data_IF_601987980832
#
_entry.id   IF_601987980832
#
_cell.length_a   1.000
_cell.length_b   1.000
_cell.length_c   1.000
_cell.angle_alpha   90.00
_cell.angle_beta   90.00
_cell.angle_gamma   90.00
#
_symmetry.space_group_name_H-M   'P 1'
#
loop_
_entity.id
_entity.type
_entity.pdbx_description
1 polymer ?
#
# COMPACT_ATOMS: atom_id res chain seq x y z
N UNK A 1 -31.11 -35.70 19.23
CA UNK A 1 -30.30 -34.68 19.67
C UNK A 1 -30.43 -33.54 18.14
N UNK A 2 -30.26 -32.35 18.35
CA UNK A 2 -30.08 -31.27 17.25
C UNK A 2 -29.27 -32.15 16.06
N UNK A 3 -29.19 -31.85 14.77
CA UNK A 3 -28.76 -32.23 14.13
C UNK A 3 -27.15 -31.91 13.44
N UNK A 4 -25.86 -32.41 14.13
CA UNK A 4 -24.63 -31.57 14.02
C UNK A 4 -24.69 -30.73 12.62
N UNK A 5 -25.25 -31.57 11.91
CA UNK A 5 -25.10 -30.79 10.11
C UNK A 5 -25.40 -29.42 9.73
N UNK A 6 -26.61 -29.28 10.56
CA UNK A 6 -27.45 -27.81 10.51
C UNK A 6 -26.57 -26.71 11.51
N UNK A 7 -25.58 -27.64 12.40
CA UNK A 7 -25.54 -26.43 13.19
C UNK A 7 -24.24 -26.10 12.44
N UNK A 8 -23.15 -26.60 11.94
CA UNK A 8 -21.78 -26.80 11.25
C UNK A 8 -22.53 -25.36 9.87
N UNK A 9 -23.60 -25.96 9.51
CA UNK A 9 -24.19 -25.15 8.26
C UNK A 9 -24.28 -23.74 8.76
N UNK A 10 -24.66 -23.58 9.98
CA UNK A 10 -25.15 -22.51 10.92
C UNK A 10 -23.61 -21.43 10.89
N UNK A 11 -23.06 -22.70 11.36
CA UNK A 11 -21.61 -21.82 12.17
C UNK A 11 -20.83 -21.03 10.76
N UNK A 12 -21.12 -21.88 9.89
CA UNK A 12 -20.34 -21.65 8.43
C UNK A 12 -21.08 -19.98 7.59
N UNK A 13 -22.19 -20.34 8.18
CA UNK A 13 -22.96 -18.92 7.26
C UNK A 13 -22.55 -17.93 8.62
N UNK A 14 -22.40 -18.17 9.55
CA UNK A 14 -21.88 -16.77 11.03
C UNK A 14 -20.24 -16.28 10.31
N UNK A 15 -19.50 -17.44 9.61
CA UNK A 15 -18.05 -17.24 9.59
C UNK A 15 -17.52 -16.69 7.72
N UNK A 16 -18.80 -15.79 7.31
CA UNK A 16 -18.93 -15.72 6.27
C UNK A 16 -19.61 -13.89 6.51
N UNK A 17 -18.32 -12.87 7.11
CA UNK A 17 -18.60 -11.67 6.84
C UNK A 17 -18.76 -10.72 5.75
N UNK A 18 -20.41 -10.37 5.51
CA UNK A 18 -20.13 -9.57 3.96
C UNK A 18 -20.83 -8.35 4.86
N UNK A 19 -20.35 -7.92 5.99
CA UNK A 19 -20.91 -6.43 6.48
C UNK A 19 -19.93 -5.65 5.99
N UNK A 20 -20.33 -3.83 6.36
CA UNK A 20 -19.42 -3.44 5.64
C UNK A 20 -18.50 -2.76 7.13
N UNK A 21 -17.88 -3.83 7.93
CA UNK A 21 -16.68 -3.96 8.74
C UNK A 21 -15.78 -4.69 8.34
N UNK A 22 -15.72 -5.59 7.08
CA UNK A 22 -15.18 -6.69 6.38
C UNK A 22 -14.34 -5.87 4.98
N UNK A 23 -12.94 -5.33 5.90
CA UNK A 23 -12.44 -4.35 4.44
C UNK A 23 -11.96 -5.08 3.29
N UNK A 24 -12.20 -6.26 3.36
CA UNK A 24 -11.86 -7.11 1.78
C UNK A 24 -12.97 -6.89 1.08
N UNK A 25 -14.47 -6.55 1.55
CA UNK A 25 -15.41 -6.19 0.67
C UNK A 25 -15.58 -4.67 0.39
N UNK A 26 -15.15 -4.08 1.99
CA UNK A 26 -15.30 -2.30 2.29
C UNK A 26 -14.23 -1.77 2.21
N UNK A 27 -13.34 -1.87 1.35
CA UNK A 27 -11.92 -1.19 1.44
C UNK A 27 -12.38 0.26 1.50
N UNK A 28 -11.61 0.78 2.80
CA UNK A 28 -11.25 1.99 3.01
C UNK A 28 -9.64 2.72 2.06
N UNK A 29 -9.90 3.61 1.40
CA UNK A 29 -8.38 3.50 0.77
C UNK A 29 -7.99 5.28 1.64
N UNK A 30 -8.52 5.53 2.53
CA UNK A 30 -8.32 6.69 3.42
C UNK A 30 -6.89 6.41 4.70
N UNK A 31 -6.85 5.10 4.81
CA UNK A 31 -6.54 4.68 5.63
C UNK A 31 -4.78 5.11 5.70
N UNK A 32 -4.50 5.34 7.09
CA UNK A 32 -3.04 5.82 7.32
C UNK A 32 -2.04 4.94 7.14
N UNK A 33 -2.08 3.32 7.09
CA UNK A 33 -1.47 2.40 6.89
C UNK A 33 -1.59 1.66 5.39
N UNK A 34 -2.19 2.84 4.80
CA UNK A 34 -1.97 2.62 3.21
C UNK A 34 -0.86 3.30 2.52
N UNK A 35 -0.64 2.75 0.84
CA UNK A 35 0.36 3.38 0.12
C UNK A 35 0.12 3.07 -1.06
N UNK A 36 -0.32 3.77 -1.91
CA UNK A 36 -0.71 3.29 -3.53
C UNK A 36 0.33 3.67 -3.96
N UNK A 37 0.88 2.40 -5.08
CA UNK A 37 1.80 2.64 -6.03
C UNK A 37 1.33 3.12 -7.05
N UNK A 38 2.40 3.71 -7.62
CA UNK A 38 2.22 4.49 -9.08
C UNK A 38 2.98 3.72 -9.86
N UNK A 39 4.33 3.58 -9.37
CA UNK A 39 5.11 2.58 -10.43
C UNK A 39 5.95 1.39 -9.29
N UNK A 40 6.48 0.40 -10.17
CA UNK A 40 6.26 -0.17 -11.11
C UNK A 40 4.89 -1.02 -11.68
N UNK A 41 4.25 -1.12 -12.65
CA UNK A 41 2.82 -1.59 -13.53
C UNK A 41 2.68 -2.90 -12.57
N UNK A 42 1.81 -3.32 -12.11
CA UNK A 42 1.39 -4.79 -11.21
C UNK A 42 1.09 -5.73 -12.17
N UNK A 43 1.45 -5.70 -13.40
CA UNK A 43 2.34 -7.27 -14.05
C UNK A 43 3.90 -7.33 -13.99
N UNK A 44 4.67 -6.18 -13.84
CA UNK A 44 6.01 -6.10 -13.62
C UNK A 44 5.99 -6.72 -11.77
N UNK A 45 5.30 -5.69 -10.69
CA UNK A 45 5.38 -6.03 -9.47
C UNK A 45 4.85 -7.59 -9.94
N UNK A 46 3.94 -8.00 -9.96
CA UNK A 46 3.83 -9.50 -9.99
C UNK A 46 4.74 -10.28 -10.52
N UNK A 47 5.50 -10.43 -11.68
CA UNK A 47 6.79 -11.52 -12.02
C UNK A 47 7.47 -11.41 -11.19
N UNK A 48 8.12 -9.88 -11.05
CA UNK A 48 9.10 -9.78 -10.10
C UNK A 48 9.07 -10.85 -8.41
N UNK A 49 7.68 -10.61 -8.16
CA UNK A 49 7.17 -11.42 -6.82
C UNK A 49 6.85 -12.63 -7.06
N UNK A 50 7.18 -13.08 -7.67
CA UNK A 50 7.13 -14.68 -8.21
C UNK A 50 8.34 -15.51 -8.42
N UNK A 51 9.19 -14.31 -9.29
CA UNK A 51 10.67 -14.66 -9.39
C UNK A 51 11.56 -14.17 -7.76
N UNK A 52 10.99 -14.32 -6.48
CA UNK A 52 10.95 -13.80 -5.25
C UNK A 52 12.41 -12.80 -5.60
N UNK A 53 12.56 -11.84 -6.44
CA UNK A 53 13.06 -10.50 -5.85
C UNK A 53 12.35 -9.37 -4.97
N UNK A 54 13.21 -9.00 -4.66
CA UNK A 54 12.90 -7.39 -3.61
C UNK A 54 12.81 -6.52 -4.73
N UNK A 55 12.43 -5.56 -3.94
CA UNK A 55 11.90 -3.84 -4.41
C UNK A 55 13.04 -3.00 -3.33
N UNK A 56 13.76 -2.07 -4.34
CA UNK A 56 13.93 -0.94 -3.45
C UNK A 56 12.36 0.01 -3.52
N UNK A 57 12.64 0.52 -2.31
CA UNK A 57 11.64 1.45 -2.19
C UNK A 57 12.21 3.04 -2.79
N UNK A 58 11.57 3.94 -4.04
CA UNK A 58 11.88 5.18 -4.46
C UNK A 58 11.68 6.00 -3.69
N UNK A 59 12.29 7.24 -3.01
CA UNK A 59 12.05 8.29 -1.91
C UNK A 59 12.27 9.45 -2.96
N UNK A 60 10.88 9.99 -2.76
CA UNK A 60 11.15 11.71 -3.34
C UNK A 60 12.42 12.77 -2.77
N UNK A 61 13.19 13.02 -3.47
CA UNK A 61 14.26 14.33 -2.91
C UNK A 61 13.26 15.21 -1.38
N UNK A 62 13.72 15.15 -0.86
CA UNK A 62 13.35 16.25 0.22
C UNK A 62 13.30 18.24 -0.51
N UNK A 63 12.29 18.19 -0.95
CA UNK A 63 12.48 19.98 -1.10
C UNK A 63 12.08 20.50 -0.41
N UNK A 64 13.23 21.40 0.42
CA UNK A 64 13.57 22.31 1.44
C UNK A 64 12.32 23.03 0.58
N UNK A 65 11.23 23.56 1.49
CA UNK A 65 10.81 24.85 1.63
C UNK A 65 11.39 25.91 2.06
N UNK A 66 11.67 26.48 1.10
CA UNK A 66 12.48 27.58 1.69
C UNK A 66 11.75 28.81 1.66
N UNK A 67 11.52 29.14 2.89
CA UNK A 67 11.99 30.45 3.32
C UNK A 67 11.76 31.68 2.33
N UNK A 68 10.28 31.95 2.52
CA UNK A 68 10.21 33.52 1.73
C UNK A 68 11.11 34.69 1.96
N UNK A 69 12.00 35.21 1.63
CA UNK A 69 12.24 36.74 1.46
C UNK A 69 13.99 36.45 1.09
N UNK A 70 14.24 36.83 -0.45
CA UNK A 70 15.70 37.65 -0.76
C UNK A 70 15.40 38.21 -2.00
N UNK A 71 15.39 39.40 -2.53
CA UNK A 71 15.58 39.77 -4.13
C UNK A 71 16.31 38.96 -4.68
N UNK A 72 16.32 38.94 -6.00
CA UNK A 72 16.84 39.72 -7.61
C UNK A 72 17.84 38.92 -7.35
N UNK A 73 18.25 38.43 -9.10
CA UNK A 73 18.46 38.37 -10.64
C UNK A 73 17.83 37.25 -11.22
N UNK A 74 17.61 37.95 -12.67
CA UNK A 74 17.18 37.07 -13.51
C UNK A 74 18.67 36.56 -14.45
N UNK A 75 19.12 35.29 -14.60
CA UNK A 75 19.69 34.32 -15.74
C UNK A 75 19.54 33.31 -15.43
N UNK A 76 18.90 32.88 -17.18
CA UNK A 76 19.01 31.33 -17.32
C UNK A 76 20.36 31.14 -17.49
N UNK A 77 20.00 29.82 -17.13
CA UNK A 77 21.64 28.41 -17.52
C UNK A 77 20.60 27.28 -17.15
N UNK A 78 20.38 26.53 -17.91
CA UNK A 78 19.65 25.51 -18.23
C UNK A 78 20.54 24.28 -17.71
N UNK A 79 20.43 24.03 -16.21
CA UNK A 79 20.69 23.00 -15.35
C UNK A 79 19.47 22.11 -15.88
N UNK A 80 19.23 21.43 -16.62
CA UNK A 80 18.27 20.63 -17.03
C UNK A 80 18.41 19.80 -15.64
N UNK A 81 17.41 19.83 -14.48
CA UNK A 81 17.07 18.80 -13.16
C UNK A 81 16.96 17.79 -14.16
N UNK A 82 18.04 17.01 -13.70
CA UNK A 82 18.50 15.46 -13.93
C UNK A 82 16.85 15.24 -12.95
N UNK A 83 15.95 15.17 -13.04
CA UNK A 83 14.83 14.53 -12.33
C UNK A 83 15.35 13.35 -12.14
N UNK A 84 15.78 13.33 -10.40
CA UNK A 84 15.82 11.59 -10.01
C UNK A 84 14.90 11.10 -10.16
N UNK A 85 14.45 10.00 -11.21
CA UNK A 85 13.45 9.48 -11.75
C UNK A 85 13.81 8.35 -10.97
N UNK A 86 12.54 7.56 -10.56
CA UNK A 86 12.95 6.36 -9.70
C UNK A 86 12.91 5.04 -10.91
N UNK A 87 14.14 4.64 -11.02
CA UNK A 87 14.67 3.18 -11.62
C UNK A 87 13.08 2.45 -11.72
N UNK A 88 13.09 1.98 -13.45
CA UNK A 88 12.06 1.26 -13.81
C UNK A 88 11.75 0.21 -13.48
N UNK A 89 11.96 -0.40 -12.10
CA UNK A 89 11.49 -1.53 -11.18
C UNK A 89 11.45 -0.78 -9.56
N UNK A 90 12.04 0.33 -9.67
CA UNK A 90 11.20 0.82 -8.08
C UNK A 90 9.65 1.15 -7.64
N UNK A 91 9.99 0.75 -6.57
CA UNK A 91 8.68 1.30 -6.13
C UNK A 91 8.23 2.86 -5.43
N UNK A 92 7.67 3.66 -6.55
CA UNK A 92 7.09 4.64 -6.37
C UNK A 92 6.00 5.12 -5.44
N UNK A 93 5.16 5.83 -5.09
CA UNK A 93 4.01 5.98 -4.33
C UNK A 93 3.47 7.11 -4.91
N UNK A 94 1.85 7.22 -4.81
CA UNK A 94 1.50 8.47 -5.64
C UNK A 94 1.55 9.33 -4.50
N UNK A 95 2.00 9.38 -3.12
CA UNK A 95 2.41 10.37 -2.25
C UNK A 95 3.97 11.05 -2.58
N UNK A 96 3.89 12.41 -2.70
CA UNK A 96 4.73 13.21 -3.13
C UNK A 96 6.10 13.32 -1.75
N UNK A 97 5.17 13.29 -0.61
CA UNK A 97 6.14 14.13 0.30
C UNK A 97 6.81 12.62 1.24
N UNK A 98 8.38 12.86 1.07
CA UNK A 98 9.43 11.96 1.58
C UNK A 98 8.61 11.36 2.87
N UNK A 99 8.72 12.31 3.91
CA UNK A 99 8.26 12.32 4.97
C UNK A 99 7.20 11.40 5.14
N UNK A 100 6.34 11.95 5.05
CA UNK A 100 5.16 10.78 4.76
C UNK A 100 4.79 9.65 4.07
N UNK A 101 5.42 9.46 3.29
CA UNK A 101 6.00 8.22 2.96
C UNK A 101 6.74 6.77 3.86
N UNK A 102 7.96 7.78 4.43
CA UNK A 102 8.81 7.05 5.63
C UNK A 102 8.09 6.92 6.50
N UNK A 103 6.67 7.72 7.10
CA UNK A 103 5.76 7.84 8.42
C UNK A 103 5.08 6.18 8.24
N UNK A 104 4.57 6.32 6.49
CA UNK A 104 3.82 5.04 6.79
C UNK A 104 4.00 3.77 6.80
N UNK A 105 5.62 4.01 5.52
CA UNK A 105 6.30 2.87 5.82
C UNK A 105 7.16 2.36 7.33
N UNK A 106 6.61 2.72 7.80
CA UNK A 106 7.56 2.82 9.41
C UNK A 106 6.31 2.38 10.11
N UNK A 107 5.09 2.79 9.73
CA UNK A 107 4.35 2.13 10.32
C UNK A 107 3.48 1.12 10.35
N UNK A 108 3.29 0.66 9.03
CA UNK A 108 3.29 -0.71 8.77
C UNK A 108 3.94 -1.21 8.69
N UNK A 109 5.41 -1.39 8.83
CA UNK A 109 6.73 -2.28 9.43
C UNK A 109 6.51 -2.44 10.73
N UNK A 110 6.67 -1.32 11.84
CA UNK A 110 6.37 -1.85 13.24
C UNK A 110 4.71 -2.53 13.48
N UNK A 111 3.76 -2.03 12.42
CA UNK A 111 2.35 -3.08 12.86
C UNK A 111 2.80 -4.55 12.55
N UNK A 112 3.19 -5.03 11.16
CA UNK A 112 3.70 -6.00 10.78
C UNK A 112 4.49 -6.71 11.72
N UNK A 113 5.69 -6.24 12.44
CA UNK A 113 6.60 -7.34 13.12
C UNK A 113 5.68 -7.45 14.71
N UNK A 114 5.15 -6.61 15.03
CA UNK A 114 3.99 -6.93 16.16
C UNK A 114 3.09 -8.20 16.11
N UNK A 115 2.50 -7.95 14.72
CA UNK A 115 1.44 -8.87 14.69
C UNK A 115 2.36 -10.40 13.97
N UNK A 116 3.62 -10.26 13.69
CA UNK A 116 4.21 -11.20 13.35
C UNK A 116 4.84 -11.84 15.09
N UNK A 117 5.21 -11.13 16.24
CA UNK A 117 5.97 -11.43 17.08
C UNK A 117 5.09 -11.74 18.07
N UNK A 118 3.31 -11.64 18.06
CA UNK A 118 2.35 -12.12 19.02
C UNK A 118 1.30 -13.18 18.43
N UNK A 119 1.40 -13.02 17.03
CA UNK A 119 0.80 -14.16 16.79
C UNK A 119 1.47 -14.98 15.75
N UNK A 120 2.58 -14.77 14.86
CA UNK A 120 2.62 -15.87 14.29
C UNK A 120 1.97 -14.94 12.64
N UNK A 121 1.92 -14.28 12.47
CA UNK A 121 0.74 -13.59 11.47
C UNK A 121 1.44 -12.73 10.39
N UNK A 122 1.64 -12.65 9.43
CA UNK A 122 2.03 -11.94 7.81
C UNK A 122 0.99 -11.02 7.77
N UNK A 123 0.96 -9.99 8.33
CA UNK A 123 -0.21 -9.05 7.97
C UNK A 123 0.20 -7.69 7.13
N UNK A 124 1.67 -7.60 6.44
CA UNK A 124 2.06 -6.74 5.48
C UNK A 124 1.28 -7.52 3.94
N UNK A 125 0.64 -6.71 3.04
CA UNK A 125 0.02 -7.27 2.13
C UNK A 125 0.31 -6.27 1.06
N UNK A 126 0.78 -6.98 -0.32
CA UNK A 126 0.17 -5.88 -1.76
C UNK A 126 -0.62 -6.37 -2.15
N UNK A 127 -1.99 -5.07 -2.16
CA UNK A 127 -2.88 -5.68 -3.08
C UNK A 127 -2.84 -5.43 -4.65
N UNK A 128 -2.66 -6.43 -5.46
CA UNK A 128 -2.79 -6.31 -6.79
C UNK A 128 -4.66 -6.03 -7.56
N UNK A 129 -4.93 -4.97 -8.05
CA UNK A 129 -5.94 -4.41 -8.56
C UNK A 129 -7.00 -4.42 -7.55
N UNK A 130 -8.03 -3.69 -8.10
CA UNK A 130 -9.07 -2.85 -6.91
C UNK A 130 -10.40 -2.57 -7.68
N UNK A 131 -11.33 -3.96 -7.18
CA UNK A 131 -12.60 -3.97 -8.33
C UNK A 131 -13.36 -2.62 -7.65
N UNK A 132 -13.85 -1.96 -8.57
CA UNK A 132 -14.98 -0.64 -7.89
C UNK A 132 -16.19 -1.64 -8.37
N UNK A 133 -17.19 -1.48 -7.80
CA UNK A 133 -18.87 -2.24 -7.82
C UNK A 133 -19.66 -0.99 -6.78
N UNK A 134 -20.55 -1.33 -7.09
CA UNK A 134 -21.80 -0.80 -6.50
C UNK A 134 -22.61 -1.35 -5.80
N UNK A 135 -23.56 -1.63 -4.66
CA UNK A 135 -24.97 -2.12 -4.07
C UNK A 135 -25.69 -1.92 -5.14
N UNK A 136 -26.70 -2.78 -5.78
CA UNK A 136 -27.89 -2.60 -6.58
C UNK A 136 -28.88 -1.13 -6.13
N UNK A 137 -28.81 -1.27 -4.87
CA UNK A 137 -29.54 0.13 -3.87
C UNK A 137 -29.14 1.20 -3.65
N UNK A 138 -27.62 1.26 -3.82
CA UNK A 138 -26.20 1.97 -3.44
C UNK A 138 -26.08 2.88 -4.32
N UNK A 139 -26.20 4.48 -4.08
CA UNK A 139 -24.97 5.28 -5.22
C UNK A 139 -23.69 5.16 -4.52
N UNK A 140 -23.54 4.43 -3.48
CA UNK A 140 -21.71 4.78 -3.10
C UNK A 140 -21.25 3.73 -3.77
N UNK A 141 -19.82 3.77 -4.30
CA UNK A 141 -19.08 3.30 -4.97
C UNK A 141 -17.92 2.66 -4.11
N UNK A 142 -18.28 1.55 -3.75
CA UNK A 142 -17.47 0.33 -3.04
C UNK A 142 -15.93 -0.22 -3.91
N UNK A 143 -14.92 0.37 -3.05
CA UNK A 143 -14.17 -0.85 -3.52
C UNK A 143 -13.26 -2.11 -2.94
N UNK A 144 -12.82 -3.11 -3.24
CA UNK A 144 -12.36 -4.39 -2.83
C UNK A 144 -11.21 -4.86 -3.58
N UNK A 145 -10.07 -5.21 -2.66
CA UNK A 145 -9.10 -5.57 -3.32
C UNK A 145 -9.18 -6.95 -3.98
N UNK A 146 -8.36 -7.43 -5.01
CA UNK A 146 -8.52 -8.78 -6.04
C UNK A 146 -8.02 -9.51 -5.62
N UNK A 147 -6.53 -9.38 -5.42
CA UNK A 147 -5.51 -10.12 -4.71
C UNK A 147 -4.46 -9.06 -4.01
N UNK A 148 -4.46 -10.71 -2.60
CA UNK A 148 -3.48 -9.82 -1.57
C UNK A 148 -2.24 -10.34 -1.80
N UNK A 149 -1.23 -10.27 -1.46
CA UNK A 149 -0.03 -11.04 -1.95
C UNK A 149 0.59 -10.42 -0.53
N UNK A 150 0.93 -11.18 0.70
CA UNK A 150 1.99 -11.49 1.79
C UNK A 150 2.98 -10.79 1.11
N UNK A 151 4.08 -9.85 1.72
CA UNK A 151 5.14 -9.42 1.64
C UNK A 151 5.84 -9.20 2.99
N UNK A 152 7.50 -9.39 2.81
CA UNK A 152 8.06 -8.45 3.75
C UNK A 152 8.35 -6.90 3.84
N UNK A 153 8.61 -6.42 4.40
CA UNK A 153 9.42 -5.06 4.48
C UNK A 153 10.53 -4.65 5.35
N UNK A 154 11.75 -4.77 4.76
CA UNK A 154 12.86 -4.40 5.36
C UNK A 154 13.43 -3.02 5.17
N UNK A 155 13.89 -2.50 6.41
CA UNK A 155 15.06 -1.56 6.24
C UNK A 155 16.55 -1.97 5.92
N UNK A 156 16.84 -1.27 4.68
CA UNK A 156 18.27 -1.19 4.00
C UNK A 156 19.18 -0.92 5.38
N UNK A 157 19.68 -1.60 5.93
CA UNK A 157 20.85 -1.07 6.69
C UNK A 157 21.80 -0.24 6.03
N UNK A 158 22.82 0.74 6.33
CA UNK A 158 23.46 1.79 5.87
C UNK A 158 24.64 0.86 5.82
N UNK A 159 25.45 0.50 4.55
CA UNK A 159 27.03 -0.28 5.03
C UNK A 159 27.80 0.56 5.05
#
# INVERSE_FOLDING_TARGET
MPDILLQIEEWKKRLIDLTRRNQLIFFDRSKKNLLEIKQPNCETIFENLKNEKGFDVWLPPEKEEGIEGASGKPNDLFEEEIADQPDENDIAFTLDKRKDIEKRLKTIFRRASSDYQEKGLRTSVIALGLLHWKEKEGEEEICSPLLLIPIEIFQATPK
#
